data_IF_950302573098
#
_entry.id   IF_950302573098
#
_cell.length_a   1.000
_cell.length_b   1.000
_cell.length_c   1.000
_cell.angle_alpha   90.00
_cell.angle_beta   90.00
_cell.angle_gamma   90.00
#
_symmetry.space_group_name_H-M   'P 1'
#
loop_
_entity.id
_entity.type
_entity.pdbx_description
1 polymer ?
#
# COMPACT_ATOMS: atom_id res chain seq x y z
N UNK A 1 12.14 -13.92 -43.89
CA UNK A 1 11.74 -15.46 -44.27
C UNK A 1 12.22 -16.82 -43.01
N UNK A 2 11.58 -16.58 -41.86
CA UNK A 2 11.75 -17.48 -40.73
C UNK A 2 10.81 -18.24 -40.65
N UNK A 3 10.49 -19.30 -40.64
CA UNK A 3 9.63 -20.56 -41.01
C UNK A 3 8.79 -21.32 -40.05
N UNK A 4 7.39 -21.08 -39.61
CA UNK A 4 6.78 -21.56 -38.86
C UNK A 4 6.78 -23.02 -38.48
N UNK A 5 7.22 -23.39 -37.95
CA UNK A 5 7.05 -24.85 -37.71
C UNK A 5 5.77 -25.51 -35.89
N UNK A 6 4.73 -25.14 -36.47
CA UNK A 6 3.64 -25.99 -35.81
C UNK A 6 4.20 -27.00 -34.81
N UNK A 7 3.22 -27.16 -33.58
CA UNK A 7 3.57 -27.81 -32.56
C UNK A 7 2.13 -28.89 -32.33
N UNK A 8 2.72 -30.38 -32.16
CA UNK A 8 1.79 -30.80 -32.23
C UNK A 8 1.11 -31.08 -31.29
N UNK A 9 -0.11 -31.81 -30.92
CA UNK A 9 -0.72 -32.45 -29.27
C UNK A 9 -0.53 -33.94 -29.22
N UNK A 10 -0.02 -33.93 -28.20
CA UNK A 10 0.02 -35.33 -27.42
C UNK A 10 -0.74 -35.27 -26.54
N UNK A 11 -2.18 -36.16 -26.72
CA UNK A 11 -2.94 -36.63 -25.59
C UNK A 11 -2.38 -37.62 -25.31
N UNK A 12 -1.84 -38.01 -23.56
CA UNK A 12 -2.17 -39.07 -23.19
C UNK A 12 -2.89 -39.36 -21.89
N UNK A 13 -3.97 -39.98 -21.53
CA UNK A 13 -4.39 -40.43 -20.93
C UNK A 13 -4.12 -41.57 -19.69
N UNK A 14 -4.20 -41.46 -18.94
CA UNK A 14 -3.50 -42.53 -17.61
C UNK A 14 -4.22 -42.40 -16.64
N UNK A 15 -4.98 -43.46 -16.66
CA UNK A 15 -6.06 -43.55 -15.30
C UNK A 15 -5.26 -44.38 -14.25
N UNK A 16 -5.36 -43.98 -12.98
CA UNK A 16 -4.40 -44.66 -11.52
C UNK A 16 -5.41 -44.11 -10.24
N UNK A 17 -6.70 -44.77 -10.03
CA UNK A 17 -7.27 -45.14 -9.01
C UNK A 17 -5.88 -45.83 -7.84
N UNK A 18 -5.78 -44.88 -6.59
CA UNK A 18 -5.14 -45.51 -5.27
C UNK A 18 -6.21 -45.04 -4.33
N UNK A 19 -6.81 -46.01 -3.97
CA UNK A 19 -7.64 -45.61 -2.35
C UNK A 19 -6.87 -46.10 -1.33
N UNK A 20 -6.06 -45.48 -0.11
CA UNK A 20 -5.93 -45.52 0.85
C UNK A 20 -6.95 -45.13 1.81
N UNK A 21 -7.15 -45.67 3.14
CA UNK A 21 -8.17 -46.09 4.36
C UNK A 21 -7.74 -44.95 5.17
N UNK A 22 -9.09 -44.69 5.91
CA UNK A 22 -9.09 -44.30 7.00
C UNK A 22 -8.57 -45.10 7.86
N UNK A 23 -7.61 -44.38 8.92
CA UNK A 23 -8.10 -45.11 10.03
C UNK A 23 -7.47 -44.42 11.31
N UNK A 24 -8.28 -43.54 11.84
CA UNK A 24 -8.19 -43.23 13.28
C UNK A 24 -7.22 -42.81 14.24
N UNK A 25 -7.54 -41.53 14.85
CA UNK A 25 -6.80 -41.04 16.14
C UNK A 25 -7.70 -39.91 16.52
N UNK A 26 -7.92 -40.38 18.23
CA UNK A 26 -8.81 -39.80 18.92
C UNK A 26 -8.35 -38.19 19.46
N UNK A 27 -9.28 -37.72 19.85
CA UNK A 27 -10.13 -36.52 20.84
C UNK A 27 -8.56 -36.18 21.46
N UNK A 28 -8.19 -35.37 21.55
CA UNK A 28 -7.96 -34.08 22.96
C UNK A 28 -8.53 -32.96 22.98
N UNK A 29 -8.78 -33.01 24.02
CA UNK A 29 -9.68 -32.19 25.24
C UNK A 29 -10.01 -30.64 24.86
N UNK A 30 -10.85 -30.06 25.11
CA UNK A 30 -11.07 -29.18 24.86
C UNK A 30 -10.54 -28.18 26.33
N UNK A 31 -10.14 -26.74 26.10
CA UNK A 31 -9.85 -25.83 27.78
C UNK A 31 -9.95 -24.21 27.14
N UNK A 32 -11.60 -24.24 27.77
CA UNK A 32 -11.74 -23.08 28.43
C UNK A 32 -11.93 -21.37 26.97
N UNK A 33 -13.34 -21.43 27.01
CA UNK A 33 -13.37 -20.26 26.44
C UNK A 33 -13.94 -19.49 27.27
N UNK A 34 -13.00 -17.92 27.37
CA UNK A 34 -13.71 -16.47 27.48
C UNK A 34 -14.86 -16.25 27.11
N UNK A 35 -15.74 -15.72 27.37
CA UNK A 35 -16.77 -15.11 26.67
C UNK A 35 -16.70 -14.08 25.55
N UNK A 36 -16.72 -15.09 24.64
CA UNK A 36 -16.69 -14.35 23.44
C UNK A 36 -17.61 -13.03 22.85
N UNK A 37 -16.90 -11.75 23.15
CA UNK A 37 -17.47 -10.80 22.21
C UNK A 37 -17.16 -11.15 21.17
N UNK A 38 -19.22 -11.45 20.77
CA UNK A 38 -19.86 -10.98 19.38
C UNK A 38 -19.07 -10.08 18.30
N UNK A 39 -18.31 -10.51 17.06
CA UNK A 39 -18.46 -9.39 15.94
C UNK A 39 -19.20 -8.29 16.26
N UNK A 40 -19.58 -6.63 16.07
CA UNK A 40 -20.29 -5.99 16.14
C UNK A 40 -20.23 -6.28 14.64
N UNK A 41 -21.46 -6.41 13.74
CA UNK A 41 -21.75 -6.27 12.17
C UNK A 41 -21.01 -4.94 12.18
N UNK A 42 -19.94 -4.49 11.50
CA UNK A 42 -19.79 -3.44 10.92
C UNK A 42 -20.75 -3.41 9.81
N UNK A 43 -21.11 -2.20 9.64
CA UNK A 43 -21.96 -1.77 8.60
C UNK A 43 -20.88 -1.40 7.09
N UNK A 44 -21.69 -2.44 6.21
CA UNK A 44 -20.26 -2.53 4.98
C UNK A 44 -20.77 -1.25 4.19
N UNK A 45 -19.71 -0.30 4.20
CA UNK A 45 -19.33 0.75 3.89
C UNK A 45 -18.99 0.96 2.38
N UNK A 46 -19.45 0.53 1.26
CA UNK A 46 -19.11 0.12 -0.22
C UNK A 46 -18.63 1.56 -0.89
N UNK A 47 -18.50 2.46 -0.34
CA UNK A 47 -18.27 3.85 -0.66
C UNK A 47 -17.80 5.32 -0.26
N UNK A 48 -17.04 6.03 -0.38
CA UNK A 48 -17.31 7.07 0.94
C UNK A 48 -18.26 8.30 0.24
N UNK A 49 -18.99 8.68 0.69
CA UNK A 49 -19.85 10.05 0.62
C UNK A 49 -19.80 10.98 0.59
N UNK A 50 -18.60 11.39 -0.40
CA UNK A 50 -18.25 12.64 -0.72
C UNK A 50 -16.83 12.94 -0.50
N UNK A 51 -15.89 13.53 -1.35
CA UNK A 51 -14.83 13.46 -1.39
C UNK A 51 -14.25 14.66 -1.13
N UNK A 52 -13.72 15.64 -0.30
CA UNK A 52 -13.31 16.97 -0.05
C UNK A 52 -12.32 17.05 -1.45
N UNK A 53 -11.72 18.65 -1.34
CA UNK A 53 -11.08 19.59 -2.11
C UNK A 53 -10.25 20.06 -1.55
N UNK A 54 -9.40 20.48 -1.56
CA UNK A 54 -7.53 21.27 -0.46
C UNK A 54 -6.83 21.87 -0.98
N UNK A 55 -6.39 22.58 -1.78
CA UNK A 55 -4.67 23.34 -2.18
C UNK A 55 -3.97 23.23 -0.99
N UNK A 56 -3.43 22.24 -1.29
CA UNK A 56 -2.00 21.84 -0.59
C UNK A 56 -0.70 21.67 -1.06
N UNK A 57 0.46 22.44 -0.99
CA UNK A 57 1.87 22.62 -1.51
C UNK A 57 1.83 22.66 -3.30
N UNK A 58 1.97 21.92 -3.92
CA UNK A 58 1.50 21.79 -5.42
C UNK A 58 0.10 20.61 -5.80
N UNK A 59 -0.58 20.25 -5.03
CA UNK A 59 -1.93 19.89 -5.07
C UNK A 59 -2.84 20.68 -5.08
N UNK A 60 -3.95 19.86 -5.92
CA UNK A 60 -5.42 20.16 -5.22
C UNK A 60 -5.77 19.05 -5.26
N UNK A 61 -6.04 18.48 -3.66
CA UNK A 61 -5.80 16.75 -2.98
C UNK A 61 -7.16 16.70 -2.77
N UNK A 62 -7.47 15.54 -3.36
CA UNK A 62 -8.86 15.17 -3.15
C UNK A 62 -8.84 13.95 -1.86
N UNK A 63 -9.55 14.02 -0.84
CA UNK A 63 -9.20 13.15 0.29
C UNK A 63 -11.44 12.43 1.02
N UNK A 64 -11.05 11.75 1.14
CA UNK A 64 -12.61 11.31 2.50
C UNK A 64 -11.74 12.05 3.75
N UNK A 65 -13.18 11.97 4.61
CA UNK A 65 -13.19 12.19 6.07
C UNK A 65 -14.02 11.61 6.59
N UNK A 66 -14.01 10.98 8.05
CA UNK A 66 -14.45 10.77 8.32
C UNK A 66 -14.85 10.55 10.13
N UNK A 67 -15.46 10.55 11.01
CA UNK A 67 -15.15 10.37 12.62
C UNK A 67 -15.43 12.02 12.98
N UNK A 68 -15.53 12.45 14.15
CA UNK A 68 -15.42 13.22 15.30
C UNK A 68 -14.49 14.71 14.80
N UNK A 69 -14.67 15.81 13.93
CA UNK A 69 -14.25 16.32 13.84
C UNK A 69 -12.82 17.38 14.53
N UNK A 70 -12.64 17.08 15.93
CA UNK A 70 -11.66 17.34 16.97
C UNK A 70 -11.36 16.11 17.61
N UNK A 71 -11.48 15.38 16.94
CA UNK A 71 -10.92 13.66 17.65
C UNK A 71 -9.59 13.93 17.20
N UNK A 72 -8.52 12.46 17.99
CA UNK A 72 -7.23 12.38 17.28
C UNK A 72 -7.38 12.01 15.81
N UNK A 73 -6.62 12.38 15.40
CA UNK A 73 -6.35 12.56 13.51
C UNK A 73 -5.62 11.24 13.41
N UNK A 74 -5.91 10.52 12.55
CA UNK A 74 -5.27 9.03 11.86
C UNK A 74 -5.04 9.52 10.41
N UNK A 75 -4.23 9.25 9.41
CA UNK A 75 -4.03 9.72 7.77
C UNK A 75 -3.80 8.12 7.64
N UNK A 76 -4.61 7.70 6.65
CA UNK A 76 -4.82 6.42 6.00
C UNK A 76 -4.13 6.46 4.25
N UNK A 77 -2.83 6.26 4.30
CA UNK A 77 -2.21 6.26 3.02
C UNK A 77 -2.43 4.95 2.15
N UNK A 78 -2.80 4.90 0.92
CA UNK A 78 -2.69 3.95 -0.19
C UNK A 78 -1.35 3.79 -0.84
N UNK A 79 -1.39 2.71 -1.43
CA UNK A 79 -0.55 2.56 -2.57
C UNK A 79 -0.82 2.36 -4.13
N UNK A 80 -0.14 1.65 -4.71
CA UNK A 80 -0.52 1.71 -6.30
C UNK A 80 -0.47 0.05 -6.46
N UNK A 81 -0.92 -0.47 -7.02
CA UNK A 81 -2.34 0.38 -7.84
C UNK A 81 -3.77 0.25 -7.08
N UNK A 82 -3.49 1.23 -5.86
CA UNK A 82 -4.80 0.97 -4.73
C UNK A 82 -5.47 2.84 -4.80
N UNK A 83 -6.42 3.11 -4.50
CA UNK A 83 -6.70 4.44 -3.93
C UNK A 83 -7.43 3.82 -2.62
N UNK A 84 -8.18 5.46 -2.23
CA UNK A 84 -8.92 5.31 -0.98
C UNK A 84 -9.69 4.31 -0.49
N UNK A 85 -10.31 3.88 -1.95
CA UNK A 85 -11.44 2.29 -0.65
C UNK A 85 -10.73 1.22 -0.57
N UNK A 86 -9.32 1.33 -0.48
CA UNK A 86 -8.59 0.27 0.48
C UNK A 86 -8.99 0.36 1.93
N UNK A 87 -9.64 1.74 2.08
CA UNK A 87 -9.99 2.12 3.76
C UNK A 87 -10.77 2.25 3.63
N UNK A 88 -12.15 1.61 2.92
CA UNK A 88 -13.41 1.49 3.23
C UNK A 88 -14.15 1.24 4.30
N UNK A 89 -13.50 -0.15 4.24
CA UNK A 89 -14.07 -0.89 5.67
C UNK A 89 -13.13 -0.43 7.06
N UNK A 90 -12.09 -0.10 7.15
CA UNK A 90 -10.84 0.50 8.36
C UNK A 90 -11.30 2.01 8.84
N UNK A 91 -12.06 2.50 8.17
CA UNK A 91 -12.61 4.01 8.43
C UNK A 91 -13.60 4.10 9.60
N UNK A 92 -14.75 3.15 9.18
CA UNK A 92 -15.65 3.30 10.08
C UNK A 92 -15.64 2.58 11.45
N UNK A 93 -14.27 1.47 11.62
CA UNK A 93 -13.79 1.27 12.54
C UNK A 93 -12.94 1.69 13.44
N UNK A 94 -12.06 2.91 12.63
CA UNK A 94 -11.57 4.20 13.51
C UNK A 94 -12.37 5.53 13.98
N UNK A 95 -13.43 5.41 13.00
CA UNK A 95 -14.21 6.66 13.78
C UNK A 95 -15.37 6.18 14.64
N UNK A 96 -15.43 5.07 14.81
CA UNK A 96 -16.31 4.48 16.28
C UNK A 96 -15.52 4.52 17.44
N UNK A 97 -14.36 4.51 17.02
CA UNK A 97 -13.00 4.87 18.52
C UNK A 97 -13.27 5.86 18.93
N UNK A 98 -13.74 6.91 18.12
CA UNK A 98 -13.38 8.72 18.21
C UNK A 98 -12.38 8.89 17.13
N UNK A 99 -11.35 8.59 16.25
CA UNK A 99 -10.79 8.94 15.59
C UNK A 99 -11.52 9.75 14.24
N UNK A 100 -10.80 11.16 13.99
CA UNK A 100 -10.78 11.43 13.04
C UNK A 100 -10.07 11.19 11.83
N UNK A 101 -10.64 10.53 10.47
CA UNK A 101 -10.06 9.76 9.80
C UNK A 101 -9.87 10.41 8.52
N UNK A 102 -8.58 10.42 7.79
CA UNK A 102 -8.49 11.25 6.71
C UNK A 102 -7.78 9.99 5.96
N UNK A 103 -8.37 10.24 5.02
CA UNK A 103 -8.29 9.04 3.48
C UNK A 103 -7.82 10.11 1.92
N UNK A 104 -6.50 10.72 1.93
CA UNK A 104 -6.48 11.73 0.71
C UNK A 104 -5.75 10.46 -0.33
N UNK A 105 -6.53 11.03 -1.60
CA UNK A 105 -5.49 10.49 -3.08
C UNK A 105 -4.04 11.20 -2.85
N UNK A 106 -3.23 10.55 -3.07
CA UNK A 106 -1.94 10.51 -3.65
C UNK A 106 -2.26 11.15 -4.95
N UNK A 107 -0.75 11.75 -5.25
CA UNK A 107 -0.65 12.77 -6.39
C UNK A 107 -0.54 11.52 -7.59
N UNK A 108 -1.52 12.10 -8.64
CA UNK A 108 -1.72 11.37 -9.88
C UNK A 108 -2.91 10.00 -9.80
N UNK A 109 -4.03 10.27 -8.42
CA UNK A 109 -4.65 8.76 -8.32
C UNK A 109 -6.63 10.41 -8.16
N UNK A 110 -7.11 9.16 -8.57
CA UNK A 110 -8.35 9.98 -8.27
C UNK A 110 -8.78 11.67 -8.32
N UNK A 111 -9.45 12.58 -7.95
CA UNK A 111 -9.53 13.89 -8.00
C UNK A 111 -8.35 14.41 -7.68
N UNK A 112 -7.35 14.19 -7.35
CA UNK A 112 -6.02 14.75 -7.03
C UNK A 112 -5.35 15.41 -8.31
N UNK A 113 -5.22 16.73 -8.30
CA UNK A 113 -4.71 17.18 -9.40
C UNK A 113 -3.65 18.22 -9.04
N UNK A 114 -2.46 18.74 -10.29
CA UNK A 114 -1.51 19.43 -9.81
C UNK A 114 -1.95 20.92 -10.12
N UNK A 115 -1.71 21.73 -9.44
CA UNK A 115 -2.01 23.15 -9.18
C UNK A 115 -1.74 23.69 -10.34
N UNK A 116 -0.42 23.28 -11.35
CA UNK A 116 0.00 24.11 -12.34
C UNK A 116 0.42 22.92 -13.47
N UNK A 117 0.49 23.17 -14.51
CA UNK A 117 1.07 22.16 -15.71
C UNK A 117 2.03 22.46 -16.07
N UNK A 118 3.16 23.23 -15.50
CA UNK A 118 4.66 23.12 -14.99
C UNK A 118 5.59 22.36 -14.36
N UNK A 119 4.21 21.77 -13.33
CA UNK A 119 4.67 21.19 -12.22
C UNK A 119 5.06 19.67 -12.77
N UNK A 120 6.29 19.06 -12.53
CA UNK A 120 6.70 17.68 -13.17
C UNK A 120 5.74 16.45 -12.48
N UNK A 121 5.36 16.02 -13.15
CA UNK A 121 4.84 15.03 -12.78
C UNK A 121 5.23 13.43 -11.88
N UNK A 122 6.21 13.56 -10.96
CA UNK A 122 6.90 12.52 -10.37
C UNK A 122 6.29 12.36 -9.06
N UNK A 123 7.02 11.27 -9.14
CA UNK A 123 6.56 10.47 -7.84
C UNK A 123 7.57 9.93 -7.18
N UNK A 124 9.13 10.82 -6.83
CA UNK A 124 10.49 10.55 -6.14
C UNK A 124 9.34 10.57 -4.38
N UNK A 125 10.09 9.01 -4.13
CA UNK A 125 9.68 9.35 -2.53
C UNK A 125 8.98 10.71 -1.56
N UNK A 126 10.04 11.06 -1.28
CA UNK A 126 10.23 12.95 -0.63
C UNK A 126 9.42 13.43 -1.33
N UNK A 127 8.93 13.78 -2.45
CA UNK A 127 7.91 14.53 -2.51
C UNK A 127 6.40 13.98 -2.73
N UNK A 128 6.16 12.68 -2.69
CA UNK A 128 4.80 12.36 -2.24
C UNK A 128 4.69 12.24 -0.72
N UNK A 129 5.81 12.33 0.31
CA UNK A 129 5.98 12.77 1.63
C UNK A 129 5.46 13.82 1.98
N UNK A 130 6.01 14.69 1.05
CA UNK A 130 5.99 16.55 1.35
C UNK A 130 4.62 16.88 0.75
N UNK A 131 3.66 16.01 0.16
CA UNK A 131 2.18 16.30 0.00
C UNK A 131 1.68 16.01 1.14
N UNK A 132 1.80 14.90 1.51
CA UNK A 132 1.12 14.77 3.06
C UNK A 132 1.28 16.01 4.27
N UNK A 133 2.84 16.24 4.34
CA UNK A 133 2.84 17.10 4.89
C UNK A 133 2.08 18.44 5.07
N UNK A 134 2.70 19.09 3.40
CA UNK A 134 1.65 19.95 3.12
C UNK A 134 0.12 19.99 3.16
N UNK A 135 -0.93 18.86 2.87
CA UNK A 135 -1.81 18.64 3.53
C UNK A 135 -2.14 18.49 4.93
N UNK A 136 -1.42 18.04 5.66
CA UNK A 136 -1.21 18.10 7.75
C UNK A 136 -0.93 19.65 7.71
N UNK A 137 -0.40 20.60 7.19
CA UNK A 137 -0.35 21.79 7.11
C UNK A 137 -1.53 23.13 7.14
N UNK A 138 -2.29 22.32 5.36
CA UNK A 138 -3.55 23.31 5.25
C UNK A 138 -5.02 22.88 6.11
N UNK A 139 -4.73 21.84 6.48
CA UNK A 139 -5.69 21.15 7.75
C UNK A 139 -5.97 21.15 8.73
N UNK A 140 -4.33 22.35 9.11
CA UNK A 140 -3.93 22.60 10.79
C UNK A 140 -4.18 21.37 11.52
N UNK A 141 -3.32 19.99 10.78
CA UNK A 141 -3.19 19.27 11.76
C UNK A 141 -1.81 19.08 12.27
N UNK A 142 -1.77 19.05 13.54
CA UNK A 142 0.08 19.47 14.16
C UNK A 142 0.80 18.30 14.01
N UNK A 143 -0.29 17.02 14.49
CA UNK A 143 0.38 15.64 14.84
C UNK A 143 -0.85 14.46 14.27
N UNK A 144 -0.59 13.29 14.06
CA UNK A 144 -1.30 12.32 13.86
C UNK A 144 -0.44 11.18 13.89
N UNK A 145 -1.77 9.82 13.65
CA UNK A 145 -0.98 8.66 13.46
C UNK A 145 -1.30 8.87 11.90
N UNK A 146 -0.23 8.14 11.30
CA UNK A 146 0.03 7.54 10.13
C UNK A 146 0.06 6.45 9.97
N UNK A 147 -0.96 5.55 8.94
CA UNK A 147 -0.98 4.31 8.64
C UNK A 147 -1.18 4.16 7.29
N UNK A 148 -0.49 3.20 6.71
CA UNK A 148 0.04 2.70 5.54
C UNK A 148 0.21 1.53 5.31
N UNK A 149 0.02 1.64 3.43
CA UNK A 149 0.42 0.15 3.47
C UNK A 149 1.27 0.14 1.41
N UNK A 150 2.38 -0.51 1.17
CA UNK A 150 3.18 -0.16 -0.43
C UNK A 150 3.50 1.53 -0.28
N UNK A 151 2.83 2.43 -1.27
CA UNK A 151 3.55 4.04 -1.27
C UNK A 151 2.75 4.18 0.15
N UNK A 152 1.61 4.39 0.73
CA UNK A 152 1.41 4.71 1.68
C UNK A 152 2.54 4.21 3.33
N UNK A 153 2.90 3.05 3.04
CA UNK A 153 3.66 2.74 3.90
C UNK A 153 4.88 3.67 3.83
N UNK A 154 5.77 3.29 2.58
CA UNK A 154 6.76 4.22 2.28
C UNK A 154 6.85 5.99 2.56
N UNK A 155 5.65 6.26 2.48
CA UNK A 155 5.26 7.92 2.54
C UNK A 155 4.84 7.91 4.43
N UNK A 156 4.53 7.42 5.04
CA UNK A 156 4.24 7.23 6.16
C UNK A 156 5.85 6.98 6.96
N UNK A 157 6.81 6.27 6.94
CA UNK A 157 8.51 5.89 7.08
C UNK A 157 8.91 7.20 7.16
N UNK A 158 8.62 7.84 5.79
CA UNK A 158 9.71 9.40 5.68
C UNK A 158 9.11 10.28 6.48
N UNK A 159 7.76 9.94 6.62
CA UNK A 159 7.43 11.14 7.31
C UNK A 159 7.73 11.08 8.71
N UNK A 160 7.66 9.98 9.17
CA UNK A 160 7.90 9.09 10.79
C UNK A 160 9.46 9.72 11.22
N UNK A 161 10.47 9.39 10.06
CA UNK A 161 11.85 9.63 9.94
C UNK A 161 12.30 10.89 9.98
N UNK A 162 11.62 12.28 8.89
CA UNK A 162 11.84 13.44 8.82
C UNK A 162 11.29 14.28 9.72
N UNK A 163 10.16 13.90 10.06
CA UNK A 163 9.22 15.05 10.84
C UNK A 163 8.63 14.30 11.58
N UNK A 164 9.45 13.50 13.55
CA UNK A 164 8.77 13.03 14.07
C UNK A 164 8.26 13.10 14.94
N UNK A 165 7.88 14.78 14.83
CA UNK A 165 6.88 15.75 15.83
C UNK A 165 5.78 15.73 15.45
N UNK A 166 5.80 15.71 14.15
CA UNK A 166 4.32 15.15 13.03
C UNK A 166 3.55 13.93 13.25
N UNK A 167 4.05 13.25 13.99
CA UNK A 167 3.76 11.67 14.00
C UNK A 167 3.60 11.22 15.48
N UNK A 168 2.80 10.79 15.78
CA UNK A 168 1.64 10.37 16.89
C UNK A 168 2.85 9.05 17.21
N UNK A 169 2.04 8.09 16.51
CA UNK A 169 2.57 6.78 16.18
C UNK A 169 2.32 6.18 14.57
N UNK A 170 2.63 5.21 14.25
CA UNK A 170 3.27 4.90 12.85
C UNK A 170 2.64 3.61 12.62
N UNK A 171 1.78 2.82 11.81
CA UNK A 171 1.52 1.64 11.11
C UNK A 171 2.25 1.26 9.71
N UNK A 172 3.37 0.32 9.62
CA UNK A 172 3.74 0.54 8.78
C UNK A 172 3.09 -0.99 7.97
N UNK A 173 2.72 -1.34 6.96
CA UNK A 173 2.71 -2.78 6.16
C UNK A 173 4.13 -2.85 5.72
N UNK A 174 4.54 -4.28 5.74
CA UNK A 174 6.03 -4.60 5.31
C UNK A 174 6.61 -4.10 5.68
N UNK A 175 6.93 -3.22 6.89
CA UNK A 175 7.76 -3.05 7.73
C UNK A 175 8.64 -1.53 6.93
N UNK A 176 10.45 -1.29 7.25
CA UNK A 176 10.54 -0.13 6.29
C UNK A 176 10.68 0.08 5.10
N UNK A 177 9.87 0.76 4.15
CA UNK A 177 10.18 0.95 3.20
C UNK A 177 10.83 2.39 2.71
N UNK A 178 11.40 3.04 2.95
CA UNK A 178 12.59 4.31 2.84
C UNK A 178 13.03 3.82 1.60
N UNK A 179 13.05 3.87 0.12
CA UNK A 179 13.56 3.13 -0.85
C UNK A 179 15.12 3.71 -1.00
N UNK A 180 16.12 3.09 -0.98
CA UNK A 180 17.41 2.91 -0.82
C UNK A 180 17.60 2.68 -2.36
N UNK A 181 17.65 4.10 -3.22
CA UNK A 181 17.52 3.96 -5.10
C UNK A 181 19.23 3.20 -4.98
N UNK A 182 20.46 3.40 -4.31
CA UNK A 182 21.52 2.81 -5.14
C UNK A 182 22.05 1.17 -4.90
N UNK A 183 20.75 0.53 -3.64
CA UNK A 183 20.73 -0.74 -3.20
C UNK A 183 20.02 -1.50 -4.88
N UNK A 184 18.66 -0.21 -5.14
CA UNK A 184 17.85 -0.60 -6.54
C UNK A 184 18.43 -1.20 -7.51
N UNK A 185 20.06 -0.58 -7.54
CA UNK A 185 21.40 -1.12 -8.85
C UNK A 185 21.58 -2.36 -8.73
N UNK A 186 21.33 -2.89 -7.65
CA UNK A 186 21.47 -4.39 -7.45
C UNK A 186 20.63 -5.67 -7.92
N UNK A 187 21.12 -6.62 -9.07
CA UNK A 187 19.92 -6.97 -9.36
C UNK A 187 19.58 -7.93 -7.71
N UNK A 188 17.78 -8.14 -7.67
CA UNK A 188 17.87 -9.02 -6.74
C UNK A 188 17.17 -10.86 -7.19
N UNK A 189 17.11 -11.28 -6.15
CA UNK A 189 16.96 -12.95 -6.69
C UNK A 189 15.64 -13.29 -8.07
N UNK A 190 15.81 -14.04 -8.61
CA UNK A 190 14.97 -14.00 -9.62
C UNK A 190 13.76 -13.80 -9.76
N UNK A 191 13.15 -14.52 -8.05
CA UNK A 191 11.78 -15.15 -7.68
C UNK A 191 11.31 -13.91 -7.87
N UNK A 192 12.20 -12.42 -6.63
CA UNK A 192 11.82 -11.43 -6.26
C UNK A 192 11.79 -10.11 -8.10
N UNK A 193 12.39 -10.69 -8.34
CA UNK A 193 12.55 -9.51 -9.91
C UNK A 193 10.97 -10.31 -10.71
N UNK A 194 10.85 -11.08 -10.71
CA UNK A 194 9.41 -11.69 -11.44
C UNK A 194 8.62 -10.86 -10.51
N UNK A 195 7.95 -11.03 -9.24
CA UNK A 195 7.02 -10.41 -8.68
C UNK A 195 6.99 -9.11 -8.74
N UNK A 196 8.29 -8.39 -9.03
CA UNK A 196 8.42 -7.04 -9.42
C UNK A 196 8.47 -6.65 -10.89
N UNK A 197 8.03 -7.62 -11.95
CA UNK A 197 8.09 -7.12 -13.32
C UNK A 197 7.42 -5.99 -13.89
N UNK A 198 6.52 -5.69 -13.55
CA UNK A 198 6.15 -4.33 -13.91
C UNK A 198 7.06 -3.32 -13.91
N UNK A 199 7.48 -3.35 -12.80
CA UNK A 199 8.63 -2.10 -12.88
C UNK A 199 9.93 -1.71 -14.06
N UNK A 200 9.83 -3.36 -14.51
CA UNK A 200 10.97 -3.15 -15.79
C UNK A 200 9.80 -3.28 -17.23
N UNK A 201 8.52 -3.04 -17.08
CA UNK A 201 7.18 -2.84 -18.27
C UNK A 201 7.47 -1.70 -18.32
N UNK A 202 7.51 -0.73 -16.81
CA UNK A 202 7.04 0.85 -16.74
C UNK A 202 8.76 1.90 -17.78
N UNK A 203 9.75 0.75 -17.47
CA UNK A 203 11.08 0.91 -18.43
C UNK A 203 10.86 1.10 -19.36
N UNK A 204 9.77 0.87 -20.45
CA UNK A 204 9.62 0.44 -21.93
C UNK A 204 8.58 1.47 -22.06
N UNK A 205 8.66 1.86 -23.68
CA UNK A 205 7.70 2.44 -24.25
C UNK A 205 6.43 1.52 -24.16
N UNK A 206 6.26 0.65 -24.35
CA UNK A 206 4.77 -0.13 -24.16
C UNK A 206 4.50 -0.41 -23.13
N UNK A 207 5.38 -0.34 -21.89
CA UNK A 207 4.50 -0.58 -20.48
C UNK A 207 3.98 0.91 -20.59
N UNK A 208 4.77 2.20 -20.52
CA UNK A 208 4.04 3.77 -21.26
C UNK A 208 2.68 4.04 -21.83
N UNK A 209 2.64 3.13 -23.09
CA UNK A 209 1.61 3.08 -23.82
C UNK A 209 0.02 2.01 -23.06
N UNK A 210 0.70 1.06 -22.21
CA UNK A 210 -0.43 0.14 -21.30
C UNK A 210 -0.93 0.79 -20.64
N UNK A 211 0.03 1.55 -19.62
CA UNK A 211 -0.87 2.93 -18.62
C UNK A 211 -1.57 4.09 -19.36
N UNK A 212 -1.40 4.58 -20.73
CA UNK A 212 -2.25 5.43 -21.23
C UNK A 212 -3.23 4.78 -21.88
N UNK A 213 -3.54 3.62 -22.40
CA UNK A 213 -4.55 3.19 -22.59
C UNK A 213 -5.33 2.34 -21.34
N UNK A 214 -6.73 3.08 -21.49
CA UNK A 214 -7.53 2.67 -20.37
C UNK A 214 -7.58 1.49 -20.61
N UNK A 215 -8.44 -0.03 -20.95
CA UNK A 215 -8.45 -0.95 -20.44
C UNK A 215 -7.05 -1.87 -20.24
N UNK A 216 -6.12 -1.27 -21.25
CA UNK A 216 -5.00 -2.22 -21.03
C UNK A 216 -3.91 -1.75 -19.53
N UNK A 217 -4.54 -0.57 -19.11
CA UNK A 217 -3.79 0.15 -17.83
C UNK A 217 -5.20 -0.76 -16.81
N UNK A 218 -6.23 -0.59 -16.77
CA UNK A 218 -7.27 -1.82 -16.14
C UNK A 218 -6.88 -3.31 -15.96
N UNK A 219 -6.73 -4.14 -17.17
CA UNK A 219 -6.28 -5.51 -16.88
C UNK A 219 -5.09 -5.41 -16.32
N UNK A 220 -3.96 -4.81 -16.21
CA UNK A 220 -2.55 -4.37 -16.17
C UNK A 220 -2.80 -4.11 -14.46
N UNK A 221 -3.80 -3.42 -14.02
CA UNK A 221 -3.56 -3.21 -12.32
C UNK A 221 -4.47 -4.44 -11.62
N UNK A 222 -5.35 -5.14 -12.53
CA UNK A 222 -6.15 -6.08 -11.82
C UNK A 222 -5.39 -7.44 -11.62
N UNK A 223 -3.85 -7.30 -12.76
CA UNK A 223 -3.14 -8.98 -12.99
C UNK A 223 -2.30 -8.56 -11.60
N UNK A 224 -1.78 -7.20 -11.08
CA UNK A 224 -0.98 -6.76 -10.06
C UNK A 224 -2.11 -7.47 -8.87
N UNK A 225 -3.46 -6.43 -8.85
CA UNK A 225 -3.80 -7.10 -7.25
C UNK A 225 -3.91 -8.72 -7.32
N UNK A 226 -4.23 -9.85 -8.40
CA UNK A 226 -4.59 -11.48 -8.52
C UNK A 226 -3.38 -11.63 -8.01
N UNK A 227 -1.53 -11.26 -8.57
CA UNK A 227 -0.67 -11.85 -8.20
C UNK A 227 -0.40 -11.03 -6.59
N UNK A 228 -0.51 -10.05 -6.27
CA UNK A 228 0.08 -9.61 -4.75
C UNK A 228 -0.80 -9.89 -4.13
N UNK A 229 -2.05 -9.67 -3.78
CA UNK A 229 -3.01 -10.50 -3.01
C UNK A 229 -3.89 -12.05 -3.72
N UNK A 230 -2.79 -13.22 -3.81
CA UNK A 230 -3.58 -14.83 -4.55
C UNK A 230 -4.60 -15.37 -4.15
N UNK A 231 -5.11 -14.65 -2.58
CA UNK A 231 -6.14 -15.50 -2.03
C UNK A 231 -7.14 -14.37 -1.23
N UNK A 232 -6.99 -13.06 -1.95
CA UNK A 232 -8.31 -12.64 -1.93
C UNK A 232 -9.09 -12.73 -2.94
N UNK A 233 -10.11 -12.85 -2.61
CA UNK A 233 -11.35 -13.28 -3.51
C UNK A 233 -12.19 -11.65 -3.56
N UNK A 234 -12.04 -11.09 -4.66
CA UNK A 234 -12.29 -9.66 -4.81
C UNK A 234 -13.20 -9.70 -5.70
N UNK A 235 -14.49 -9.02 -6.10
CA UNK A 235 -15.27 -8.71 -6.96
C UNK A 235 -14.70 -8.15 -7.56
N UNK A 236 -15.43 -8.03 -8.95
CA UNK A 236 -15.50 -6.86 -10.17
C UNK A 236 -15.65 -5.15 -9.77
N UNK A 237 -17.22 -4.92 -9.24
CA UNK A 237 -17.43 -3.75 -8.15
C UNK A 237 -16.03 -3.52 -7.67
N UNK A 238 -15.77 -3.73 -6.83
CA UNK A 238 -14.11 -4.06 -5.50
C UNK A 238 -13.25 -3.36 -6.61
N UNK A 239 -13.07 -4.13 -7.61
CA UNK A 239 -11.71 -3.35 -8.51
C UNK A 239 -12.27 -2.13 -9.61
N UNK A 240 -13.06 -2.32 -9.70
CA UNK A 240 -13.76 -0.74 -10.98
C UNK A 240 -13.63 0.26 -10.39
N UNK A 241 -14.44 0.29 -8.78
CA UNK A 241 -14.10 0.99 -7.83
C UNK A 241 -13.11 2.11 -7.53
N UNK A 242 -11.93 1.20 -7.60
CA UNK A 242 -10.43 1.48 -7.41
C UNK A 242 -10.40 2.20 -8.41
N UNK A 243 -10.02 1.64 -10.01
CA UNK A 243 -10.11 1.68 -11.09
C UNK A 243 -10.64 3.13 -11.77
N UNK A 244 -11.82 3.68 -11.13
CA UNK A 244 -11.92 4.97 -11.25
C UNK A 244 -10.80 5.57 -10.81
N UNK A 245 -10.62 5.67 -10.14
CA UNK A 245 -8.89 6.25 -9.52
C UNK A 245 -8.01 6.64 -10.41
N UNK A 246 -7.98 5.64 -11.49
CA UNK A 246 -6.76 5.70 -12.73
C UNK A 246 -6.92 6.66 -14.00
N UNK A 247 -8.80 6.80 -13.98
CA UNK A 247 -8.96 7.75 -15.10
C UNK A 247 -8.13 9.55 -14.75
N UNK A 248 -7.53 9.75 -13.50
CA UNK A 248 -6.74 10.74 -13.80
C UNK A 248 -5.50 11.30 -14.10
N UNK A 249 -5.36 12.43 -15.47
CA UNK A 249 -4.86 12.26 -16.23
C UNK A 249 -3.39 12.81 -15.93
N UNK A 250 -3.08 12.78 -14.73
CA UNK A 250 -1.64 12.73 -14.55
C UNK A 250 -1.46 11.14 -13.60
N UNK A 251 -2.15 10.10 -13.87
CA UNK A 251 -2.07 8.67 -13.32
C UNK A 251 -1.01 8.27 -13.73
N UNK A 252 -0.96 7.56 -15.39
CA UNK A 252 0.60 7.09 -16.25
C UNK A 252 1.68 8.14 -15.43
N UNK A 253 2.07 9.25 -16.06
CA UNK A 253 2.98 10.02 -15.91
C UNK A 253 3.76 10.00 -14.24
N UNK A 254 2.63 9.88 -13.58
CA UNK A 254 3.40 10.11 -11.87
C UNK A 254 3.28 8.00 -11.28
N UNK A 255 3.06 7.24 -12.29
CA UNK A 255 3.60 5.60 -11.81
C UNK A 255 4.58 5.63 -12.45
N UNK A 256 4.61 5.69 -13.81
CA UNK A 256 5.96 5.71 -14.73
C UNK A 256 6.92 6.56 -13.55
N UNK A 257 6.97 7.27 -13.57
CA UNK A 257 7.92 8.24 -13.11
C UNK A 257 8.22 7.58 -12.06
N UNK A 258 7.81 7.01 -10.91
CA UNK A 258 7.81 6.50 -9.40
C UNK A 258 9.01 5.27 -10.09
N UNK A 259 8.68 4.14 -10.60
CA UNK A 259 9.06 3.40 -11.28
C UNK A 259 10.48 3.41 -11.67
N UNK A 260 10.81 4.23 -13.06
CA UNK A 260 11.64 4.43 -13.53
C UNK A 260 13.04 5.28 -12.78
N UNK A 261 12.27 6.25 -11.73
CA UNK A 261 13.37 7.16 -10.95
C UNK A 261 14.13 6.13 -9.78
N UNK A 262 13.13 4.74 -9.01
CA UNK A 262 13.36 3.85 -8.69
C UNK A 262 14.83 3.12 -9.25
N UNK A 263 14.55 2.73 -10.54
CA UNK A 263 15.75 2.02 -11.22
C UNK A 263 16.77 2.72 -12.01
N UNK A 264 16.80 4.31 -11.60
CA UNK A 264 17.80 5.02 -12.12
C UNK A 264 17.45 5.46 -13.46
N UNK A 265 16.65 5.43 -13.94
CA UNK A 265 16.17 5.98 -15.20
C UNK A 265 15.49 6.83 -15.59
N UNK A 266 14.73 7.33 -14.46
CA UNK A 266 14.52 9.11 -14.71
C UNK A 266 15.03 9.73 -13.45
N UNK A 267 15.05 11.41 -14.08
CA UNK A 267 15.61 12.07 -12.68
C UNK A 267 14.43 12.99 -12.01
N UNK A 268 15.12 13.04 -10.56
CA UNK A 268 14.23 13.57 -9.73
C UNK A 268 14.39 14.90 -10.29
N UNK A 269 13.10 15.83 -9.50
CA UNK A 269 13.28 17.54 -9.03
C UNK A 269 14.08 17.80 -7.91
N UNK A 270 14.87 18.75 -8.08
CA UNK A 270 16.21 19.36 -7.45
C UNK A 270 15.97 19.84 -6.35
N UNK A 271 14.34 20.19 -5.73
CA UNK A 271 13.71 21.04 -4.98
C UNK A 271 13.59 19.97 -3.87
N UNK A 272 13.93 18.65 -4.15
CA UNK A 272 13.75 17.21 -3.40
C UNK A 272 14.98 16.29 -3.33
N UNK A 273 16.14 16.88 -3.60
CA UNK A 273 17.73 16.34 -3.75
C UNK A 273 17.96 16.43 -1.96
N UNK A 274 17.66 17.54 -1.29
CA UNK A 274 18.15 18.08 0.00
C UNK A 274 17.36 16.46 0.83
N UNK A 275 15.66 15.88 0.40
CA UNK A 275 14.96 14.99 1.37
C UNK A 275 15.96 13.35 0.91
N UNK A 276 15.63 13.51 -0.48
CA UNK A 276 16.71 11.99 -1.14
C UNK A 276 17.68 12.16 -0.58
N UNK A 277 18.97 12.76 0.14
CA UNK A 277 19.94 13.11 0.52
C UNK A 277 19.87 12.36 2.17
N UNK A 278 18.92 12.31 2.74
CA UNK A 278 18.88 12.44 4.26
C UNK A 278 18.18 11.21 3.80
N UNK A 279 17.16 10.60 3.15
CA UNK A 279 16.84 9.36 2.92
C UNK A 279 17.95 8.25 2.89
N UNK A 280 18.63 8.53 1.52
CA UNK A 280 19.94 7.90 1.22
C UNK A 280 20.88 7.41 2.30
N UNK A 281 21.01 7.76 3.95
CA UNK A 281 21.27 7.45 4.81
C UNK A 281 20.45 6.17 5.81
N UNK A 282 19.42 6.22 5.06
CA UNK A 282 18.24 5.24 5.89
C UNK A 282 17.64 5.87 7.34
N UNK A 283 17.55 6.91 7.34
CA UNK A 283 17.07 7.26 8.63
C UNK A 283 16.40 6.37 9.53
N UNK A 284 16.62 6.80 10.58
CA UNK A 284 15.24 5.71 12.00
C UNK A 284 14.29 6.30 12.26
N UNK A 285 13.84 5.67 12.68
CA UNK A 285 12.26 6.20 12.70
C UNK A 285 11.99 5.37 14.47
N UNK A 286 12.33 7.19 15.20
CA UNK A 286 12.14 6.98 17.04
C UNK A 286 10.09 6.97 17.08
N UNK A 287 9.52 7.29 16.41
CA UNK A 287 7.87 7.37 16.86
C UNK A 287 7.22 5.45 17.15
N UNK A 288 6.68 5.53 18.09
CA UNK A 288 5.69 4.76 18.41
C UNK A 288 5.43 3.77 16.83
N UNK A 289 5.31 2.25 16.83
CA UNK A 289 5.50 1.71 15.56
C UNK A 289 4.97 0.23 15.52
N UNK A 290 3.72 0.00 15.11
CA UNK A 290 3.58 -1.48 14.61
C UNK A 290 3.80 -1.81 13.06
N UNK A 291 4.57 -2.50 13.00
CA UNK A 291 4.65 -3.53 11.45
C UNK A 291 3.68 -4.48 11.19
N UNK A 292 3.07 -4.47 9.76
CA UNK A 292 2.69 -5.96 9.76
C UNK A 292 3.01 -6.37 8.72
N UNK A 293 3.58 -7.91 8.29
CA UNK A 293 3.44 -8.90 7.42
C UNK A 293 2.42 -8.85 6.81
N UNK A 294 2.01 -9.23 5.68
CA UNK A 294 1.45 -10.09 5.23
C UNK A 294 1.96 -11.35 4.58
N UNK A 295 1.12 -12.51 4.87
CA UNK A 295 1.74 -14.01 4.85
C UNK A 295 2.30 -14.57 3.52
N UNK A 296 0.82 -14.09 2.76
CA UNK A 296 0.61 -14.02 1.08
C UNK A 296 1.31 -13.24 0.33
N UNK A 297 1.76 -12.03 0.50
CA UNK A 297 2.30 -11.14 -0.31
C UNK A 297 3.69 -11.67 -0.52
N UNK A 298 3.95 -11.36 -2.02
CA UNK A 298 4.70 -12.10 -3.12
C UNK A 298 5.97 -11.45 -2.99
N UNK A 299 5.70 -9.82 -2.27
CA UNK A 299 6.75 -8.54 -2.37
C UNK A 299 7.62 -8.78 -1.25
N UNK A 300 7.31 -9.16 -0.06
CA UNK A 300 7.80 -9.24 1.23
C UNK A 300 7.45 -10.49 1.97
N UNK A 301 8.81 -11.36 1.81
CA UNK A 301 8.24 -12.27 2.38
C UNK A 301 8.24 -12.70 3.37
N UNK A 302 7.18 -13.01 4.56
CA UNK A 302 7.03 -12.64 5.84
C UNK A 302 7.80 -13.22 6.84
N UNK A 303 7.86 -12.05 7.80
CA UNK A 303 9.19 -12.43 8.73
C UNK A 303 8.84 -12.57 9.93
N UNK A 304 10.00 -12.58 10.93
CA UNK A 304 9.64 -12.13 12.51
C UNK A 304 9.99 -10.43 12.52
N UNK A 305 10.17 -10.06 11.21
CA UNK A 305 10.40 -8.14 11.41
C UNK A 305 11.70 -8.07 11.59
N UNK A 306 12.72 -9.10 11.82
CA UNK A 306 13.76 -8.56 12.40
C UNK A 306 15.01 -8.33 11.21
N UNK A 307 14.49 -8.39 10.08
CA UNK A 307 15.22 -7.59 9.11
C UNK A 307 15.55 -6.10 8.65
N UNK A 308 14.36 -5.69 9.35
CA UNK A 308 13.87 -3.90 9.49
C UNK A 308 13.95 -3.77 11.09
N UNK A 309 14.16 -4.77 11.66
CA UNK A 309 13.73 -3.96 13.64
C UNK A 309 14.60 -3.18 13.70
N UNK A 310 16.03 -3.38 13.22
CA UNK A 310 17.01 -1.92 13.35
C UNK A 310 16.45 -0.83 13.14
N UNK A 311 15.75 0.09 12.34
CA UNK A 311 15.34 0.84 11.94
C UNK A 311 14.54 1.41 12.55
N UNK A 312 13.62 0.77 13.57
CA UNK A 312 12.68 1.34 14.34
C UNK A 312 13.58 1.41 15.80
N UNK A 313 13.36 2.49 16.46
CA UNK A 313 13.93 2.82 17.83
C UNK A 313 13.11 3.44 18.88
N UNK A 314 11.73 3.15 18.57
CA UNK A 314 11.12 3.79 19.59
C UNK A 314 9.95 2.29 20.54
N UNK A 315 9.42 2.30 20.68
CA UNK A 315 8.55 1.52 20.82
C UNK A 315 7.91 0.93 20.05
N UNK A 316 8.06 -0.62 19.82
CA UNK A 316 7.99 -0.97 18.63
C UNK A 316 7.46 -2.65 18.56
N UNK A 317 6.24 -3.11 17.96
CA UNK A 317 5.59 -4.08 17.63
C UNK A 317 5.69 -4.82 16.34
N UNK A 318 5.83 -6.17 15.98
CA UNK A 318 5.65 -6.57 14.78
C UNK A 318 4.92 -7.61 14.85
N UNK A 319 3.62 -7.76 13.48
CA UNK A 319 2.87 -8.64 13.77
C UNK A 319 3.04 -9.01 12.54
N UNK A 320 2.81 -10.65 12.16
CA UNK A 320 2.06 -11.55 11.11
C UNK A 320 0.85 -11.77 10.68
N UNK A 321 -0.30 -11.57 9.56
CA UNK A 321 -1.45 -11.98 9.21
C UNK A 321 -0.91 -13.20 8.23
N UNK A 322 -1.74 -13.87 9.39
CA UNK A 322 -1.96 -15.10 8.13
C UNK A 322 -2.86 -15.44 7.39
N UNK A 323 -2.48 -15.74 6.04
CA UNK A 323 -3.44 -15.83 4.44
C UNK A 323 -3.91 -14.49 3.96
N UNK A 324 -3.26 -13.92 4.31
CA UNK A 324 -3.70 -12.06 4.16
C UNK A 324 -2.28 -12.04 2.89
N UNK A 325 -2.67 -11.26 1.62
CA UNK A 325 -1.90 -10.35 0.82
C UNK A 325 -1.78 -8.98 1.25
N UNK A 326 -1.45 -8.62 -0.23
CA UNK A 326 -0.49 -6.83 -0.30
C UNK A 326 -1.84 -5.97 -0.06
N UNK A 327 -2.70 -6.31 -0.21
CA UNK A 327 -3.72 -4.81 0.41
C UNK A 327 -4.26 -5.04 1.59
N UNK A 328 -3.29 -5.00 2.66
CA UNK A 328 -3.73 -5.47 4.00
C UNK A 328 -5.47 -4.44 4.42
N UNK A 329 -5.39 -3.13 4.38
CA UNK A 329 -6.48 -2.52 4.73
C UNK A 329 -7.82 -3.18 4.43
N UNK A 330 -7.90 -4.26 3.54
CA UNK A 330 -8.94 -4.21 2.78
C UNK A 330 -9.19 -5.82 2.73
N UNK A 331 -8.14 -6.67 3.07
CA UNK A 331 -8.34 -8.04 3.22
C UNK A 331 -8.62 -8.18 4.68
N UNK A 332 -7.70 -7.34 5.44
CA UNK A 332 -7.70 -7.53 6.75
C UNK A 332 -8.58 -6.43 7.91
N UNK A 333 -9.66 -5.52 7.50
CA UNK A 333 -9.61 -3.99 7.81
C UNK A 333 -10.02 -3.93 9.44
N UNK A 334 -10.53 -5.12 9.93
CA UNK A 334 -10.41 -5.53 11.45
C UNK A 334 -8.77 -4.89 12.15
N UNK A 335 -8.15 -5.78 11.48
CA UNK A 335 -6.45 -5.98 12.20
C UNK A 335 -5.71 -4.95 11.86
N UNK A 336 -5.67 -4.45 10.71
CA UNK A 336 -5.28 -2.44 10.44
C UNK A 336 -5.91 -1.67 11.83
N UNK A 337 -7.13 -1.49 11.88
CA UNK A 337 -7.43 -0.56 12.28
C UNK A 337 -7.03 -0.90 14.17
N UNK A 338 -6.88 -2.45 14.50
CA UNK A 338 -6.41 -2.44 16.20
C UNK A 338 -5.46 -2.13 15.67
N UNK A 339 -4.25 -2.50 14.69
CA UNK A 339 -2.56 -2.01 14.97
C UNK A 339 -3.07 -0.42 14.90
N UNK A 340 -3.45 0.23 14.42
CA UNK A 340 -3.84 1.92 14.63
C UNK A 340 -3.93 2.22 15.71
N UNK A 341 -4.81 1.59 16.62
CA UNK A 341 -5.33 2.00 17.56
C UNK A 341 -4.23 1.70 18.56
N UNK A 342 -4.04 -0.07 18.92
CA UNK A 342 -2.62 -0.15 19.73
C UNK A 342 -1.49 0.64 19.71
N UNK A 343 -1.12 1.07 18.29
CA UNK A 343 0.10 1.91 18.24
C UNK A 343 0.18 3.22 18.61
N UNK A 344 -0.92 3.69 19.10
CA UNK A 344 -1.20 4.90 19.83
C UNK A 344 -1.04 4.24 21.68
N UNK A 345 -0.86 3.39 22.26
CA UNK A 345 -1.01 2.82 23.28
C UNK A 345 0.54 2.34 23.93
N UNK A 346 1.43 2.20 22.57
CA UNK A 346 2.81 1.94 22.54
C UNK A 346 3.81 3.11 23.59
#
# INVERSE_FOLDING_TARGET
MINRRVFGKVVGMGTGAVAMSLAGLRDASAADGGPGTKPVPVPATTSFTGVKQVRAGVLDVGYAEAGPQHGPVVICLHGWPYDIHSYVDVVPLLAAQGYRVIVPYLRGHGTTRFLSSRTVRNAQQSAVALDIVALMDVLKIEKAVLAGFDWGSRTADIIAALWPHRVSALVSVSGYLITDVEAQRTPLRPKAEYSWWYQYYFSTERGRLAMETPDDRDELCRLVWDTVSPTWDFDDATFERTAAAFTNPDYADVVIHNYRWRLGLADGERRYDRYEKLLAARPRIATPTITLDAERDPFTAPGDGSSYRDFFTGPYEHRTLAGIGHNVPQEAPAAFARAVVDATRL
#
